data_IF_040376684038
#
_entry.id   IF_040376684038
#
_cell.length_a   1.000
_cell.length_b   1.000
_cell.length_c   1.000
_cell.angle_alpha   90.00
_cell.angle_beta   90.00
_cell.angle_gamma   90.00
#
_symmetry.space_group_name_H-M   'P 1'
#
loop_
_entity.id
_entity.type
_entity.pdbx_description
1 polymer ?
#
# COMPACT_ATOMS: atom_id res chain seq x y z
N UNK A 1 -25.68 -11.75 17.49
CA UNK A 1 -24.55 -13.02 16.68
C UNK A 1 -24.05 -12.01 15.93
N UNK A 2 -22.84 -11.84 16.33
CA UNK A 2 -21.85 -11.41 15.30
C UNK A 2 -21.77 -12.24 13.78
N UNK A 3 -21.52 -11.51 12.97
CA UNK A 3 -21.14 -12.21 11.74
C UNK A 3 -19.69 -12.00 11.06
N UNK A 4 -19.43 -13.00 10.62
CA UNK A 4 -17.98 -13.20 9.79
C UNK A 4 -18.71 -13.02 8.20
N UNK A 5 -18.05 -12.62 7.44
CA UNK A 5 -18.02 -12.68 5.65
C UNK A 5 -17.26 -13.45 5.21
N UNK A 6 -17.20 -14.15 4.75
CA UNK A 6 -15.95 -15.27 3.67
C UNK A 6 -16.11 -15.46 2.40
N UNK A 7 -15.24 -14.91 1.79
CA UNK A 7 -15.78 -15.50 0.07
C UNK A 7 -17.92 -15.35 -0.07
N UNK A 8 -18.16 -13.95 0.59
CA UNK A 8 -19.46 -13.60 -0.21
C UNK A 8 -20.41 -14.53 0.88
N UNK A 9 -19.84 -15.40 1.71
CA UNK A 9 -20.84 -16.57 2.97
C UNK A 9 -20.09 -15.87 3.88
N UNK A 10 -21.69 -15.57 4.71
CA UNK A 10 -21.94 -15.47 6.16
C UNK A 10 -22.07 -16.51 6.95
N UNK A 11 -20.75 -16.21 7.97
CA UNK A 11 -20.61 -17.05 9.40
C UNK A 11 -21.28 -16.56 10.91
N UNK A 12 -22.00 -16.94 11.36
CA UNK A 12 -21.76 -16.98 12.88
C UNK A 12 -21.06 -16.98 13.80
N UNK A 13 -20.26 -15.91 13.93
CA UNK A 13 -18.84 -16.12 15.13
C UNK A 13 -19.25 -17.04 16.72
N UNK A 14 -20.49 -16.85 16.67
CA UNK A 14 -20.68 -18.06 18.08
C UNK A 14 -20.49 -19.67 17.49
N UNK A 15 -20.64 -20.05 16.42
CA UNK A 15 -20.20 -21.71 16.06
C UNK A 15 -19.08 -21.93 15.36
N UNK A 16 -17.98 -20.82 16.21
CA UNK A 16 -16.54 -20.63 15.70
C UNK A 16 -16.42 -21.56 16.94
N UNK A 17 -15.01 -22.86 16.96
CA UNK A 17 -14.88 -23.74 17.67
C UNK A 17 -13.72 -22.66 18.27
N UNK A 18 -13.05 -22.79 19.82
CA UNK A 18 -12.20 -22.35 20.41
C UNK A 18 -11.20 -21.51 19.53
N UNK A 19 -10.53 -22.57 19.37
CA UNK A 19 -9.43 -22.64 17.98
C UNK A 19 -10.13 -21.60 17.06
N UNK A 20 -11.19 -21.86 16.28
CA UNK A 20 -11.49 -21.08 15.40
C UNK A 20 -11.47 -19.54 16.12
N UNK A 21 -12.29 -19.23 17.03
CA UNK A 21 -12.45 -18.00 17.58
C UNK A 21 -11.02 -17.24 17.45
N UNK A 22 -9.53 -18.32 18.18
CA UNK A 22 -8.30 -17.36 18.12
C UNK A 22 -7.86 -16.98 16.92
N UNK A 23 -8.37 -17.88 15.78
CA UNK A 23 -7.81 -17.49 14.33
C UNK A 23 -8.59 -16.07 13.66
N UNK A 24 -9.81 -16.20 14.14
CA UNK A 24 -10.34 -15.04 13.76
C UNK A 24 -9.85 -13.55 14.55
N UNK A 25 -9.73 -14.39 16.07
CA UNK A 25 -8.74 -13.03 16.75
C UNK A 25 -7.21 -12.40 15.71
N UNK A 26 -6.58 -13.36 15.46
CA UNK A 26 -4.76 -12.81 14.80
C UNK A 26 -5.53 -12.63 13.44
N UNK A 27 -6.20 -12.45 12.97
CA UNK A 27 -6.69 -12.39 11.42
C UNK A 27 -6.91 -10.37 11.60
N UNK A 28 -7.91 -10.47 12.67
CA UNK A 28 -8.48 -9.30 12.75
C UNK A 28 -6.81 -8.21 13.47
N UNK A 29 -6.08 -8.80 14.41
CA UNK A 29 -4.95 -8.26 14.33
C UNK A 29 -4.04 -7.76 12.75
N UNK A 30 -3.65 -8.75 12.45
CA UNK A 30 -3.08 -8.57 11.08
C UNK A 30 -3.56 -7.47 10.25
N UNK A 31 -5.38 -7.50 9.97
CA UNK A 31 -6.05 -6.44 9.19
C UNK A 31 -5.44 -5.61 10.37
N UNK A 32 -5.49 -4.82 11.27
CA UNK A 32 -5.27 -3.83 12.09
C UNK A 32 -3.70 -3.21 11.60
N UNK A 33 -3.03 -4.14 11.61
CA UNK A 33 -1.39 -3.63 11.17
C UNK A 33 -1.12 -3.42 9.99
N UNK A 34 -1.82 -4.07 9.10
CA UNK A 34 -1.62 -4.03 7.73
C UNK A 34 -2.21 -2.45 6.98
N UNK A 35 -3.61 -2.52 7.98
CA UNK A 35 -3.91 -0.59 7.82
C UNK A 35 -2.98 0.29 8.63
N UNK A 36 -2.48 0.04 9.28
CA UNK A 36 -1.22 0.89 9.67
C UNK A 36 -0.39 0.91 8.99
N UNK A 37 0.46 -0.06 7.96
CA UNK A 37 1.48 0.08 7.52
C UNK A 37 0.86 1.07 6.21
N UNK A 38 -0.41 0.40 5.61
CA UNK A 38 -1.26 1.25 4.57
C UNK A 38 -0.90 2.82 5.46
N UNK A 39 -1.28 3.20 6.07
CA UNK A 39 -1.34 4.60 6.34
C UNK A 39 0.46 5.52 6.36
N UNK A 40 0.92 4.65 6.64
CA UNK A 40 2.28 4.88 7.33
C UNK A 40 2.85 5.05 5.12
N UNK A 41 2.94 4.31 4.45
CA UNK A 41 3.39 3.81 3.25
C UNK A 41 2.62 5.48 2.32
N UNK A 42 1.15 5.85 2.71
CA UNK A 42 0.80 6.56 2.13
C UNK A 42 1.54 8.38 2.29
N UNK A 43 1.72 8.22 4.24
CA UNK A 43 2.62 9.54 3.94
C UNK A 43 4.10 9.39 3.45
N UNK A 44 4.80 8.48 3.65
CA UNK A 44 5.98 8.38 2.59
C UNK A 44 5.79 8.85 1.44
N UNK A 45 5.06 8.11 0.36
CA UNK A 45 4.46 8.63 -1.06
C UNK A 45 4.35 9.99 -1.05
N UNK A 46 3.72 10.83 0.37
CA UNK A 46 3.44 12.21 -0.28
C UNK A 46 5.21 12.69 -0.20
N UNK A 47 5.91 12.58 1.06
CA UNK A 47 6.85 12.97 1.22
C UNK A 47 7.84 12.68 -0.25
N UNK A 48 7.95 11.19 -0.51
CA UNK A 48 8.81 11.17 -2.14
C UNK A 48 8.28 11.22 -3.18
N UNK A 49 7.50 12.41 -3.42
CA UNK A 49 6.89 13.01 -4.15
C UNK A 49 7.18 14.55 -4.28
N UNK A 50 6.94 15.12 -3.26
CA UNK A 50 7.38 16.05 -2.77
C UNK A 50 9.07 16.26 -3.01
N UNK A 51 10.13 15.32 -2.65
CA UNK A 51 11.30 14.98 -3.23
C UNK A 51 11.97 15.18 -4.33
N UNK A 52 10.80 14.37 -5.10
CA UNK A 52 10.71 14.65 -6.50
C UNK A 52 10.28 15.66 -7.22
N UNK A 53 9.32 16.22 -6.65
CA UNK A 53 9.15 17.67 -7.21
C UNK A 53 10.11 18.82 -7.34
N UNK A 54 11.20 18.82 -6.18
CA UNK A 54 12.21 19.53 -5.72
C UNK A 54 13.15 19.23 -6.93
N UNK A 55 13.81 17.78 -6.67
CA UNK A 55 14.70 17.54 -7.94
C UNK A 55 14.45 17.85 -9.14
N UNK A 56 13.37 17.62 -9.44
CA UNK A 56 13.03 17.89 -11.06
C UNK A 56 13.30 19.72 -11.41
N UNK A 57 12.88 20.20 -10.21
CA UNK A 57 13.34 21.64 -10.40
C UNK A 57 14.38 22.09 -10.32
N UNK A 58 15.26 21.25 -9.54
CA UNK A 58 17.19 21.68 -9.41
C UNK A 58 17.23 20.80 -10.82
N UNK A 59 17.26 19.72 -11.80
CA UNK A 59 17.12 19.36 -12.97
C UNK A 59 17.32 20.56 -14.02
N UNK A 60 16.04 21.05 -13.91
CA UNK A 60 15.68 21.67 -14.79
C UNK A 60 16.48 23.20 -14.76
N UNK A 61 17.15 23.81 -13.42
CA UNK A 61 17.14 25.04 -13.26
C UNK A 61 18.94 24.81 -13.38
N UNK A 62 19.37 23.67 -13.51
CA UNK A 62 20.66 23.17 -14.08
C UNK A 62 20.81 22.80 -15.41
N UNK A 63 20.01 22.62 -16.28
CA UNK A 63 19.95 22.69 -17.19
C UNK A 63 20.24 21.35 -17.91
N UNK A 64 19.94 20.30 -16.64
CA UNK A 64 20.48 19.16 -17.22
C UNK A 64 19.76 18.31 -18.10
N UNK A 65 20.12 17.93 -19.84
CA UNK A 65 19.39 17.46 -20.47
C UNK A 65 19.34 16.21 -20.10
N UNK A 66 17.65 15.53 -20.70
CA UNK A 66 18.03 13.70 -20.76
C UNK A 66 18.77 13.42 -21.64
N UNK A 67 19.75 12.22 -21.43
CA UNK A 67 20.17 11.17 -21.64
C UNK A 67 19.43 10.81 -22.78
N UNK A 68 19.71 10.94 -24.56
CA UNK A 68 18.41 10.89 -25.42
C UNK A 68 17.97 9.22 -25.15
N UNK A 69 16.77 9.30 -25.23
CA UNK A 69 15.61 8.46 -25.31
C UNK A 69 16.33 7.60 -26.47
N UNK A 70 16.40 6.25 -26.03
CA UNK A 70 17.56 4.96 -27.07
C UNK A 70 16.53 4.79 -28.33
N UNK A 71 15.50 5.69 -28.72
CA UNK A 71 15.06 5.44 -29.69
C UNK A 71 14.98 6.22 -31.05
N UNK A 72 16.07 7.43 -30.86
CA UNK A 72 16.62 8.26 -32.41
C UNK A 72 17.86 7.80 -32.53
N UNK A 73 18.30 6.53 -32.69
CA UNK A 73 19.71 6.16 -33.28
C UNK A 73 19.36 5.30 -34.29
N UNK A 74 18.44 4.95 -34.67
CA UNK A 74 18.03 3.79 -35.91
C UNK A 74 17.35 4.88 -37.06
N UNK A 75 17.22 6.08 -37.66
CA UNK A 75 17.48 6.40 -38.89
C UNK A 75 18.62 6.67 -40.11
#
# INVERSE_FOLDING_TARGET
>A
MPKLTIDDIDYNTEDLTENGRAQLGNLQFIEAQLQRLRNEIAIYQTAQNAYLTVLKAEIDNAGIQPVATAEDSDE
#
